data_IF_192259564664
#
_entry.id   IF_192259564664
#
_cell.length_a   1.000
_cell.length_b   1.000
_cell.length_c   1.000
_cell.angle_alpha   90.00
_cell.angle_beta   90.00
_cell.angle_gamma   90.00
#
_symmetry.space_group_name_H-M   'P 1'
#
loop_
_entity.id
_entity.type
_entity.pdbx_description
1 polymer ?
#
# COMPACT_ATOMS: atom_id res chain seq x y z
N UNK A 1 -9.71 2.73 21.45
CA UNK A 1 -9.61 1.69 20.45
C UNK A 1 -9.34 2.35 19.36
N UNK A 2 -8.62 1.46 18.25
CA UNK A 2 -8.23 2.03 17.01
C UNK A 2 -8.69 1.25 15.76
N UNK A 3 -9.53 1.92 15.33
CA UNK A 3 -10.12 1.59 14.07
C UNK A 3 -9.43 1.52 12.50
N UNK A 4 -9.60 0.64 11.83
CA UNK A 4 -8.73 0.64 10.80
C UNK A 4 -10.24 1.02 9.37
N UNK A 5 -9.61 2.11 8.65
CA UNK A 5 -10.24 2.69 7.81
C UNK A 5 -10.00 2.48 6.15
N UNK A 6 -10.97 1.91 5.96
CA UNK A 6 -10.95 1.57 4.45
C UNK A 6 -12.20 1.89 3.29
N UNK A 7 -11.49 2.84 2.68
CA UNK A 7 -12.10 3.67 1.80
C UNK A 7 -12.18 2.43 0.41
N UNK A 8 -13.62 2.42 0.02
CA UNK A 8 -14.39 1.96 -1.12
C UNK A 8 -14.79 2.72 -2.31
N UNK A 9 -14.91 2.58 -3.18
CA UNK A 9 -15.21 3.50 -4.15
C UNK A 9 -17.07 4.43 -3.86
N UNK A 10 -17.40 3.82 -3.47
CA UNK A 10 -19.22 4.16 -2.86
C UNK A 10 -18.86 4.32 -1.48
N UNK A 11 -18.33 4.17 -0.24
CA UNK A 11 -18.48 4.34 1.01
C UNK A 11 -16.57 3.78 1.50
N UNK A 12 -16.76 4.41 2.86
CA UNK A 12 -15.77 4.42 4.00
C UNK A 12 -16.49 3.02 4.87
N UNK A 13 -15.73 2.52 5.16
CA UNK A 13 -15.81 1.20 6.02
C UNK A 13 -14.71 1.17 7.03
N UNK A 14 -15.37 1.08 8.38
CA UNK A 14 -14.42 1.26 9.41
C UNK A 14 -14.29 0.23 10.39
N UNK A 15 -13.16 -0.36 10.54
CA UNK A 15 -13.34 -1.39 11.20
C UNK A 15 -12.27 -2.13 12.21
N UNK A 16 -12.70 -2.39 13.70
CA UNK A 16 -11.99 -2.94 14.13
C UNK A 16 -10.79 -3.95 14.20
N UNK A 17 -9.33 -3.91 14.18
CA UNK A 17 -8.75 -5.34 13.95
C UNK A 17 -9.69 -6.81 14.33
N UNK A 18 -10.49 -6.64 15.25
CA UNK A 18 -11.06 -7.76 15.51
C UNK A 18 -11.81 -8.56 13.81
N UNK A 19 -12.89 -7.55 14.16
CA UNK A 19 -13.67 -7.58 12.74
C UNK A 19 -13.23 -7.82 11.43
N UNK A 20 -12.17 -6.99 10.95
CA UNK A 20 -10.94 -7.29 9.47
C UNK A 20 -10.39 -8.71 9.82
N UNK A 21 -9.90 -8.69 11.24
CA UNK A 21 -9.63 -10.58 10.79
C UNK A 21 -10.68 -11.61 10.92
N UNK A 22 -11.49 -11.73 11.47
CA UNK A 22 -13.28 -12.48 11.23
C UNK A 22 -13.70 -12.41 10.09
N UNK A 23 -13.85 -10.88 9.14
CA UNK A 23 -13.87 -11.32 7.74
C UNK A 23 -12.98 -11.88 6.67
N UNK A 24 -12.01 -11.79 7.28
CA UNK A 24 -10.60 -12.41 6.58
C UNK A 24 -10.88 -13.93 6.88
N UNK A 25 -10.89 -14.20 7.89
CA UNK A 25 -11.06 -15.36 8.06
C UNK A 25 -12.00 -16.54 7.47
N UNK A 26 -13.31 -15.59 7.28
CA UNK A 26 -14.29 -15.95 6.95
C UNK A 26 -14.44 -16.46 5.19
N UNK A 27 -13.61 -15.78 4.37
CA UNK A 27 -13.24 -15.54 3.38
C UNK A 27 -11.73 -15.91 2.65
N UNK A 28 -11.16 -16.82 2.86
CA UNK A 28 -9.60 -16.94 2.47
C UNK A 28 -9.48 -16.33 1.17
N UNK A 29 -10.18 -16.60 0.53
CA UNK A 29 -9.35 -16.50 -1.52
C UNK A 29 -9.33 -14.35 -1.44
N UNK A 30 -10.39 -14.18 -0.51
CA UNK A 30 -10.36 -12.42 -0.63
C UNK A 30 -9.15 -11.87 0.45
N UNK A 31 -8.42 -12.49 1.25
CA UNK A 31 -7.23 -12.61 1.95
C UNK A 31 -6.13 -12.67 1.16
N UNK A 32 -6.24 -13.99 0.40
CA UNK A 32 -4.84 -14.35 -0.68
C UNK A 32 -4.53 -12.58 -1.71
N UNK A 33 -6.15 -12.22 -2.56
CA UNK A 33 -5.93 -11.53 -3.08
C UNK A 33 -5.52 -10.26 -2.56
N UNK A 34 -5.66 -9.88 -1.10
CA UNK A 34 -5.71 -8.67 -0.27
C UNK A 34 -3.81 -8.31 -0.35
N UNK A 35 -3.52 -9.82 0.10
CA UNK A 35 -1.95 -10.13 0.32
C UNK A 35 -1.56 -9.57 -0.91
N UNK A 36 -1.82 -10.48 -2.08
CA UNK A 36 -1.28 -10.18 -3.62
C UNK A 36 -0.83 -9.01 -3.74
N UNK A 37 -2.37 -8.07 -3.45
CA UNK A 37 -2.31 -6.50 -4.03
C UNK A 37 -1.58 -5.89 -3.14
N UNK A 38 -1.14 -5.92 -1.91
CA UNK A 38 -0.41 -5.46 -0.92
C UNK A 38 1.04 -5.29 -1.39
N UNK A 39 1.52 -6.75 -1.76
CA UNK A 39 3.04 -7.03 -2.36
C UNK A 39 3.08 -6.02 -3.75
N UNK A 40 2.32 -5.71 -4.27
CA UNK A 40 2.31 -5.19 -5.65
C UNK A 40 2.62 -3.80 -5.39
N UNK A 41 1.22 -3.41 -4.87
CA UNK A 41 1.62 -2.07 -4.02
C UNK A 41 3.04 -1.28 -3.65
N UNK A 42 3.27 -2.11 -2.50
CA UNK A 42 4.59 -1.63 -2.09
C UNK A 42 5.55 -2.12 -2.87
N UNK A 43 5.81 -2.75 -3.70
CA UNK A 43 7.04 -3.24 -5.21
C UNK A 43 6.98 -1.81 -5.47
N UNK A 44 5.28 -1.41 -6.16
CA UNK A 44 5.39 -0.31 -6.93
C UNK A 44 5.92 1.04 -6.34
N UNK A 45 5.64 1.30 -4.96
CA UNK A 45 6.10 2.33 -4.15
C UNK A 45 7.67 2.58 -4.03
N UNK A 46 8.35 1.05 -3.87
CA UNK A 46 9.30 1.62 -3.52
C UNK A 46 10.49 1.42 -5.00
N UNK A 47 10.07 0.99 -5.91
CA UNK A 47 10.22 0.99 -7.33
C UNK A 47 10.27 2.46 -7.61
N UNK A 48 8.91 3.42 -7.50
CA UNK A 48 8.91 5.07 -7.52
C UNK A 48 9.92 5.84 -6.81
N UNK A 49 10.28 5.10 -5.51
CA UNK A 49 11.12 5.88 -4.97
C UNK A 49 12.30 5.68 -5.48
N UNK A 50 13.16 4.94 -5.57
CA UNK A 50 14.17 4.23 -6.13
C UNK A 50 14.77 5.27 -7.36
N UNK A 51 13.47 5.32 -8.55
CA UNK A 51 14.07 6.44 -9.73
C UNK A 51 13.93 7.38 -8.99
N UNK A 52 13.56 8.33 -8.19
CA UNK A 52 13.31 9.39 -8.05
C UNK A 52 14.70 9.94 -6.99
N UNK A 53 15.07 8.95 -6.53
CA UNK A 53 16.41 9.36 -5.59
C UNK A 53 17.61 9.22 -7.06
N UNK A 54 17.60 8.27 -8.14
CA UNK A 54 18.07 8.49 -9.18
C UNK A 54 17.99 9.43 -9.92
N UNK A 55 16.88 9.90 -10.07
CA UNK A 55 16.83 11.36 -11.09
C UNK A 55 17.40 12.59 -9.76
N UNK A 56 17.35 12.33 -9.03
CA UNK A 56 17.95 13.99 -8.04
C UNK A 56 19.40 13.40 -7.70
N UNK A 57 20.25 12.44 -7.74
CA UNK A 57 21.56 12.05 -7.86
C UNK A 57 21.72 12.86 -9.42
N UNK A 58 21.51 12.21 -10.53
CA UNK A 58 21.27 12.67 -11.71
C UNK A 58 21.78 14.09 -11.62
N UNK A 59 20.43 14.93 -11.07
CA UNK A 59 20.32 16.78 -10.81
C UNK A 59 21.77 17.38 -10.06
N UNK A 60 21.55 16.44 -9.27
CA UNK A 60 22.80 17.11 -8.33
C UNK A 60 23.75 16.42 -9.44
N UNK A 61 24.48 15.94 -10.04
CA UNK A 61 25.57 15.60 -10.52
C UNK A 61 25.93 16.85 -12.06
N UNK A 62 24.36 17.16 -12.23
CA UNK A 62 24.46 18.15 -13.95
C UNK A 62 24.72 19.47 -12.90
N UNK A 63 24.18 20.00 -12.17
CA UNK A 63 23.92 21.22 -11.62
C UNK A 63 25.27 21.58 -10.96
N UNK A 64 26.29 21.25 -11.10
CA UNK A 64 27.65 21.33 -10.38
C UNK A 64 28.81 21.99 -11.57
N UNK A 65 28.17 22.01 -12.77
CA UNK A 65 28.86 22.51 -13.88
C UNK A 65 28.91 23.69 -14.06
#
# INVERSE_FOLDING_TARGET
>A
MELIEIKLPKCTVLLTQKELLTLLSSNLDIYKIGIQRGKTTKRYHTQKYREHDKLIDFLNQNMIH
#
